data_IF_362475866251
#
_entry.id   IF_362475866251
#
_cell.length_a   1.000
_cell.length_b   1.000
_cell.length_c   1.000
_cell.angle_alpha   90.00
_cell.angle_beta   90.00
_cell.angle_gamma   90.00
#
_symmetry.space_group_name_H-M   'P 1'
#
loop_
_entity.id
_entity.type
_entity.pdbx_description
1 polymer ?
#
# COMPACT_ATOMS: atom_id res chain seq x y z
N UNK A 1 -15.92 -15.31 3.65
CA UNK A 1 -16.00 -14.43 1.97
C UNK A 1 -14.38 -14.39 1.84
N UNK A 2 -14.18 -14.58 0.14
CA UNK A 2 -12.54 -14.46 -0.10
C UNK A 2 -11.99 -12.65 0.00
N UNK A 3 -11.20 -12.64 0.83
CA UNK A 3 -10.63 -11.61 1.09
C UNK A 3 -10.54 -10.81 -0.39
N UNK A 4 -10.34 -9.52 -0.27
CA UNK A 4 -10.47 -8.91 -1.82
C UNK A 4 -8.85 -8.56 -1.52
N UNK A 5 -8.09 -8.36 -2.62
CA UNK A 5 -6.66 -8.23 -1.87
C UNK A 5 -6.69 -7.55 -3.36
N UNK A 6 -5.67 -5.97 -3.17
CA UNK A 6 -5.50 -5.73 -4.21
C UNK A 6 -3.93 -4.78 -4.67
N UNK A 7 -3.38 -5.42 -5.26
CA UNK A 7 -1.92 -5.28 -5.85
C UNK A 7 -1.50 -3.80 -5.69
N UNK A 8 -0.70 -3.34 -4.80
CA UNK A 8 0.17 -1.98 -4.95
C UNK A 8 0.23 -1.35 -6.19
N UNK A 9 -0.16 -0.35 -6.81
CA UNK A 9 0.26 0.12 -7.88
C UNK A 9 1.62 0.45 -7.97
N UNK A 10 2.21 0.22 -9.76
CA UNK A 10 3.40 0.21 -10.09
C UNK A 10 3.84 1.52 -9.98
N UNK A 11 3.70 2.41 -10.44
CA UNK A 11 3.64 3.80 -10.74
C UNK A 11 4.26 4.15 -9.25
N UNK A 12 3.24 3.95 -8.01
CA UNK A 12 3.22 4.15 -6.88
C UNK A 12 4.34 3.45 -6.19
N UNK A 13 5.37 2.54 -6.80
CA UNK A 13 5.68 1.56 -5.82
C UNK A 13 7.38 2.63 -5.52
N UNK A 14 7.89 3.79 -5.53
CA UNK A 14 8.74 4.41 -5.26
C UNK A 14 7.52 5.42 -3.82
N UNK A 15 6.73 5.33 -3.44
CA UNK A 15 6.13 5.30 -1.87
C UNK A 15 6.45 4.61 -0.94
N UNK A 16 6.53 3.25 -1.24
CA UNK A 16 6.69 2.23 -0.46
C UNK A 16 8.04 2.08 0.45
N UNK A 17 9.03 3.40 -0.82
CA UNK A 17 10.65 3.58 -0.27
C UNK A 17 10.24 4.06 1.08
N UNK A 18 9.64 5.17 1.13
CA UNK A 18 9.15 6.34 2.42
C UNK A 18 8.14 6.05 3.66
N UNK A 19 7.37 4.61 3.71
CA UNK A 19 7.17 4.10 4.66
C UNK A 19 7.65 3.34 5.31
N UNK A 20 7.52 4.41 6.63
CA UNK A 20 7.78 4.19 8.27
C UNK A 20 6.73 3.54 8.86
N UNK A 21 6.95 2.78 9.99
CA UNK A 21 6.13 2.58 11.39
C UNK A 21 5.65 3.89 11.88
N UNK A 22 4.34 4.38 12.19
CA UNK A 22 3.40 5.12 12.70
C UNK A 22 4.69 5.51 13.94
N UNK A 23 4.40 6.60 15.17
CA UNK A 23 4.76 6.56 15.84
C UNK A 23 4.20 6.35 17.06
N UNK A 24 4.71 4.75 17.48
CA UNK A 24 4.02 3.81 18.43
C UNK A 24 3.01 2.91 18.13
N UNK A 25 2.83 2.68 16.76
CA UNK A 25 2.31 1.68 16.31
C UNK A 25 2.95 1.27 15.07
N UNK A 26 3.31 0.01 15.50
CA UNK A 26 3.81 -0.91 14.76
C UNK A 26 2.97 -1.99 13.20
N UNK A 27 1.60 -1.72 13.82
CA UNK A 27 0.67 -2.40 12.61
C UNK A 27 0.41 -0.93 11.77
N UNK A 28 0.69 -0.06 11.86
CA UNK A 28 0.43 1.25 11.31
C UNK A 28 1.77 1.93 10.57
N UNK A 29 1.76 2.02 9.18
CA UNK A 29 2.71 2.27 8.31
C UNK A 29 2.35 4.17 7.87
N UNK A 30 2.90 4.82 7.62
CA UNK A 30 2.96 6.20 7.04
C UNK A 30 4.25 6.77 6.12
N UNK A 31 3.98 7.43 5.11
CA UNK A 31 4.65 7.85 4.06
C UNK A 31 4.58 9.84 3.79
N UNK A 32 5.19 10.09 3.80
CA UNK A 32 4.92 11.86 3.48
C UNK A 32 5.78 11.86 1.69
N UNK A 33 4.86 12.04 1.09
CA UNK A 33 5.40 11.95 -0.17
C UNK A 33 5.55 13.24 -1.23
N UNK A 34 6.19 14.16 -1.53
CA UNK A 34 5.84 14.42 -2.70
C UNK A 34 5.05 13.98 -3.98
N UNK A 35 3.87 14.07 -4.89
CA UNK A 35 4.01 13.64 -5.96
C UNK A 35 3.60 14.30 -7.10
N UNK A 36 4.08 13.37 -8.26
CA UNK A 36 3.64 14.15 -9.53
C UNK A 36 2.36 14.09 -10.20
N UNK A 37 1.62 14.76 -10.71
CA UNK A 37 0.47 14.57 -11.43
C UNK A 37 0.03 13.35 -11.77
N UNK A 38 0.81 12.40 -12.50
CA UNK A 38 -0.17 11.30 -12.97
C UNK A 38 0.01 9.86 -11.66
N UNK A 39 1.03 10.26 -10.44
CA UNK A 39 1.15 9.14 -9.44
C UNK A 39 0.03 10.01 -8.90
N UNK A 40 -0.70 11.46 -8.50
CA UNK A 40 -1.38 11.78 -7.63
C UNK A 40 -3.00 11.30 -8.34
N UNK A 41 -2.75 11.03 -9.73
CA UNK A 41 -3.89 10.95 -10.40
C UNK A 41 -4.17 9.31 -9.94
N UNK A 42 -2.96 8.37 -10.23
CA UNK A 42 -3.20 7.03 -9.63
C UNK A 42 -3.44 6.81 -8.13
N UNK A 43 -2.93 7.39 -7.04
CA UNK A 43 -3.38 7.62 -6.23
C UNK A 43 -4.90 7.53 -5.43
N UNK A 44 -5.45 8.37 -6.17
CA UNK A 44 -6.78 8.96 -5.87
C UNK A 44 -7.54 7.68 -7.01
N UNK A 45 -7.36 7.26 -7.94
CA UNK A 45 -8.27 6.31 -8.38
C UNK A 45 -8.05 4.54 -8.02
N UNK A 46 -6.73 4.67 -7.30
CA UNK A 46 -6.06 3.64 -6.41
C UNK A 46 -6.97 3.49 -5.32
N UNK A 47 -7.08 4.49 -4.61
CA UNK A 47 -8.39 5.14 -3.14
C UNK A 47 -9.49 3.99 -3.50
N UNK A 48 -10.16 5.00 -4.52
CA UNK A 48 -11.55 4.48 -4.60
C UNK A 48 -11.64 3.08 -5.43
N UNK A 49 -10.65 2.45 -5.71
CA UNK A 49 -11.04 1.16 -6.18
C UNK A 49 -11.06 0.29 -5.09
N UNK A 50 -9.94 0.41 -4.30
CA UNK A 50 -9.26 -0.81 -2.96
C UNK A 50 -9.81 -0.10 -1.78
N UNK A 51 -11.02 0.76 -2.36
CA UNK A 51 -12.00 0.99 -0.92
C UNK A 51 -12.81 -0.49 -0.18
N UNK A 52 -12.52 -0.83 1.28
CA UNK A 52 -12.67 -1.68 1.88
C UNK A 52 -12.19 -3.21 1.36
N UNK A 53 -11.16 -3.04 1.01
CA UNK A 53 -10.28 -4.18 0.48
C UNK A 53 -8.95 -3.85 0.94
N UNK A 54 -8.06 -4.99 1.08
CA UNK A 54 -6.78 -5.01 1.51
C UNK A 54 -6.19 -4.54 0.45
N UNK A 55 -4.73 -4.08 0.55
CA UNK A 55 -3.70 -3.79 -0.07
C UNK A 55 -2.61 -4.15 0.06
N UNK A 56 -1.98 -5.37 -0.58
CA UNK A 56 -0.79 -6.15 -1.07
C UNK A 56 0.70 -5.29 -1.57
N UNK A 57 1.62 -5.04 -0.29
CA UNK A 57 2.81 -4.71 -0.86
C UNK A 57 4.13 -5.03 -0.46
N UNK A 58 4.75 -4.93 -0.85
CA UNK A 58 6.37 -5.69 -0.34
C UNK A 58 7.05 -4.46 0.47
N UNK A 59 7.33 -5.10 2.04
CA UNK A 59 7.61 -4.01 2.51
C UNK A 59 9.27 -3.60 2.59
N UNK A 60 9.39 -2.01 2.07
CA UNK A 60 10.36 -1.87 2.02
C UNK A 60 12.22 -2.22 2.13
N UNK A 61 12.19 -2.72 3.32
CA UNK A 61 13.11 -2.80 4.21
C UNK A 61 13.51 -4.47 4.12
N UNK A 62 12.48 -5.72 4.14
CA UNK A 62 12.94 -6.70 3.96
C UNK A 62 12.09 -7.78 2.76
N UNK A 63 11.49 -7.13 2.32
CA UNK A 63 10.68 -7.35 0.77
C UNK A 63 10.23 -8.31 1.17
N UNK A 64 9.09 -8.66 1.98
CA UNK A 64 8.57 -9.46 2.29
C UNK A 64 7.36 -9.20 2.23
N UNK A 65 6.42 -9.69 1.76
CA UNK A 65 4.46 -9.64 1.28
C UNK A 65 4.08 -9.12 2.79
N UNK A 66 3.13 -7.88 2.45
CA UNK A 66 1.82 -7.51 3.62
C UNK A 66 1.07 -7.19 3.21
N UNK A 67 0.21 -7.10 4.07
CA UNK A 67 -1.70 -6.84 3.75
C UNK A 67 -1.71 -5.87 5.04
N UNK A 68 -2.50 -4.49 4.01
CA UNK A 68 -2.93 -3.72 5.25
C UNK A 68 -4.04 -3.05 4.54
N UNK A 69 -4.86 -2.23 5.30
CA UNK A 69 -6.12 -1.36 4.56
C UNK A 69 -5.31 0.51 4.21
N UNK A 70 -5.37 0.59 2.83
CA UNK A 70 -5.30 2.20 3.20
C UNK A 70 -6.39 2.93 3.27
N UNK A 71 -5.43 3.88 4.26
CA UNK A 71 -6.42 5.08 4.28
C UNK A 71 -6.55 6.08 3.77
N UNK A 72 -7.78 7.39 3.40
CA UNK A 72 -7.65 8.15 2.54
C UNK A 72 -7.07 8.89 2.72
N UNK A 73 -5.76 8.58 1.88
CA UNK A 73 -5.03 10.12 1.57
C UNK A 73 -4.77 11.47 2.45
N UNK A 74 -4.05 12.12 2.68
CA UNK A 74 -4.45 13.44 3.64
C UNK A 74 -3.31 14.59 2.75
N UNK A 75 -3.67 15.88 1.71
CA UNK A 75 -3.12 16.44 1.59
C UNK A 75 -2.39 17.39 2.05
N UNK A 76 -1.13 17.51 2.41
CA UNK A 76 -0.18 18.47 3.40
C UNK A 76 0.10 19.70 2.54
N UNK A 77 -0.61 19.48 1.15
CA UNK A 77 -0.07 21.07 0.86
C UNK A 77 0.55 21.15 -0.43
N UNK A 78 1.63 21.93 -0.67
CA UNK A 78 2.38 22.08 -2.03
C UNK A 78 3.78 20.60 -1.51
N UNK A 79 4.73 20.24 -2.46
CA UNK A 79 5.21 19.85 -2.58
C UNK A 79 6.95 20.37 -1.90
N UNK A 80 7.63 20.14 -1.15
CA UNK A 80 9.06 20.91 -0.64
C UNK A 80 10.31 20.91 -1.56
N UNK A 81 10.10 19.91 -2.36
CA UNK A 81 11.25 19.87 -2.92
C UNK A 81 11.48 20.03 -5.00
N UNK A 82 10.03 20.88 -4.59
CA UNK A 82 9.65 21.17 -6.49
C UNK A 82 9.48 20.11 -7.37
N UNK A 83 9.53 18.40 -7.04
CA UNK A 83 9.48 17.13 -7.45
C UNK A 83 8.29 16.99 -7.18
N UNK A 84 7.21 17.50 -7.92
CA UNK A 84 6.05 17.27 -7.62
C UNK A 84 5.01 18.63 -7.69
N UNK A 85 3.50 18.00 -7.43
CA UNK A 85 2.56 18.79 -7.59
C UNK A 85 1.91 19.12 -6.42
N UNK A 86 2.19 18.10 -5.68
CA UNK A 86 1.57 17.81 -3.67
C UNK A 86 1.90 17.39 -3.16
N UNK A 87 2.11 17.84 -2.04
CA UNK A 87 2.73 16.50 -0.66
C UNK A 87 1.88 15.72 -0.25
N UNK A 88 1.79 15.02 0.50
CA UNK A 88 0.84 13.61 0.69
C UNK A 88 1.13 12.99 1.50
N UNK A 89 0.18 12.85 2.56
CA UNK A 89 0.28 11.53 3.49
C UNK A 89 -0.50 10.72 3.28
N UNK A 90 0.01 9.09 3.19
CA UNK A 90 -0.33 8.34 2.41
C UNK A 90 -0.14 6.99 3.94
N UNK A 91 -1.21 6.84 4.53
CA UNK A 91 -1.16 5.95 5.88
C UNK A 91 -1.76 4.41 5.67
N UNK A 92 -1.20 3.47 6.15
CA UNK A 92 -1.61 2.09 6.22
C UNK A 92 -1.90 1.31 7.46
N UNK A 93 -3.08 0.82 7.55
CA UNK A 93 -3.44 0.49 8.72
C UNK A 93 -3.62 -1.22 9.50
N UNK A 94 -3.69 -2.02 10.26
CA UNK A 94 -3.62 -3.70 10.31
C UNK A 94 -2.42 -3.92 9.33
N UNK A 95 -1.14 -3.60 9.38
CA UNK A 95 -0.02 -3.71 8.65
C UNK A 95 0.11 -5.17 9.19
N UNK A 96 0.09 -5.98 8.38
CA UNK A 96 0.65 -7.81 9.06
C UNK A 96 1.33 -8.43 8.07
N UNK A 97 2.04 -9.77 8.00
CA UNK A 97 2.64 -9.96 7.12
C UNK A 97 1.72 -11.22 6.35
N UNK A 98 2.20 -11.08 4.82
CA UNK A 98 1.07 -11.83 4.27
C UNK A 98 1.49 -13.58 4.42
N UNK A 99 0.76 -14.01 5.18
CA UNK A 99 1.05 -15.70 5.59
C UNK A 99 1.12 -16.17 3.57
N UNK A 100 1.99 -17.14 3.83
CA UNK A 100 2.24 -17.87 2.55
C UNK A 100 0.75 -18.46 2.16
N UNK A 101 0.39 -18.41 1.17
CA UNK A 101 -1.24 -19.11 1.12
C UNK A 101 -0.55 -20.35 1.27
N UNK A 102 -1.10 -21.47 2.12
CA UNK A 102 -1.05 -22.86 1.56
C UNK A 102 -1.61 -23.22 0.66
N UNK A 103 -0.60 -23.52 -0.21
CA UNK A 103 -0.92 -24.20 -1.50
C UNK A 103 -2.18 -25.04 -1.41
N UNK A 104 -3.31 -24.38 -2.04
CA UNK A 104 -4.52 -25.79 -1.66
C UNK A 104 -3.84 -26.76 -2.75
N UNK A 105 -3.39 -27.63 -2.05
CA UNK A 105 -3.10 -29.12 -2.39
C UNK A 105 -4.07 -29.73 -3.23
N UNK A 106 -4.94 -29.36 -4.50
CA UNK A 106 -5.45 -30.32 -5.48
C UNK A 106 -4.37 -31.43 -5.84
N UNK A 107 -3.89 -31.79 -4.84
CA UNK A 107 -3.76 -32.95 -5.91
C UNK A 107 -5.15 -33.26 -5.81
N UNK A 108 -5.42 -33.51 -7.42
CA UNK A 108 -6.39 -34.42 -7.86
C UNK A 108 -5.82 -35.72 -8.41
N UNK A 109 -5.33 -36.32 -7.40
CA UNK A 109 -5.54 -37.89 -7.53
C UNK A 109 -6.84 -39.02 -7.76
N UNK A 110 -6.75 -38.73 -9.11
CA UNK A 110 -8.46 -39.54 -9.43
C UNK A 110 -8.27 -39.72 -10.93
N UNK A 111 -7.91 -41.07 -10.49
CA UNK A 111 -8.23 -42.49 -11.10
C UNK A 111 -7.81 -42.60 -12.80
#
# INVERSE_FOLDING_TARGET
MPELVRDWPHILQRVLREIRPADGRADCYVAEVDLSEEELRALNLFEASARHEHVSFADPETAEGRLAYLNTPVGLGKARNGEGIARVRISFTDVHRMRPMDAQSGASSGR
#
